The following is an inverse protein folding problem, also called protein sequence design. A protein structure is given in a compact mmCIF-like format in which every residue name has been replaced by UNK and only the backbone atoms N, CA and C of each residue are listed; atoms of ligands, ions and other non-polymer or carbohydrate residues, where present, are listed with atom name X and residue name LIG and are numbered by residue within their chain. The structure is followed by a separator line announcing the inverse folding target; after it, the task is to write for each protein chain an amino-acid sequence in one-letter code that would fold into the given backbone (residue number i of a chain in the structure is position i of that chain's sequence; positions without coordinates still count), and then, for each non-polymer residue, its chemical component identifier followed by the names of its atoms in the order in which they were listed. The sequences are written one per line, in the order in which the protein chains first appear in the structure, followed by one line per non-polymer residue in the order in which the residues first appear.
data_IF_914127086040
#
_entry.id   IF_914127086040
#
_cell.length_a   1.000
_cell.length_b   1.000
_cell.length_c   1.000
_cell.angle_alpha   90.00
_cell.angle_beta   90.00
_cell.angle_gamma   90.00
#
_symmetry.space_group_name_H-M   'P 1'
#
loop_
_entity.id
_entity.type
_entity.pdbx_description
1 polymer ?
#
# COMPACT_ATOMS: atom_id res chain seq x y z
N UNK A 1 -15.10 7.29 0.26
CA UNK A 1 -15.23 8.50 -0.85
C UNK A 1 -16.05 9.49 0.40
N UNK A 2 -16.52 9.50 1.36
CA UNK A 2 -17.00 10.46 2.76
C UNK A 2 -16.23 11.47 3.17
N UNK A 3 -14.23 11.86 3.09
CA UNK A 3 -14.07 12.11 3.46
C UNK A 3 -13.58 12.26 4.44
N UNK A 4 -13.68 11.02 5.02
CA UNK A 4 -13.43 10.47 6.81
C UNK A 4 -12.10 9.99 7.17
N UNK A 5 -11.46 9.54 6.07
CA UNK A 5 -10.47 8.27 5.76
C UNK A 5 -9.15 8.91 5.00
N UNK A 6 -7.87 9.10 5.15
CA UNK A 6 -6.84 9.60 4.71
C UNK A 6 -6.03 8.44 4.25
N UNK A 7 -6.06 7.80 5.13
CA UNK A 7 -5.38 6.50 4.74
C UNK A 7 -5.99 5.29 5.26
N UNK A 8 -6.13 4.37 4.66
CA UNK A 8 -6.42 2.92 4.43
C UNK A 8 -5.36 1.75 3.98
N UNK A 9 -5.01 0.76 4.88
CA UNK A 9 -4.24 -0.08 5.11
C UNK A 9 -5.55 -1.41 5.19
N UNK A 10 -5.06 -2.22 4.19
CA UNK A 10 -5.36 -3.81 4.01
C UNK A 10 -4.11 -4.76 4.06
N UNK A 11 -4.75 -5.65 4.98
CA UNK A 11 -3.48 -6.89 5.26
C UNK A 11 -4.28 -8.03 4.81
N UNK A 12 -3.30 -8.98 4.25
CA UNK A 12 -3.55 -10.24 3.74
C UNK A 12 -4.53 -10.48 2.26
N UNK A 13 -4.40 -11.22 1.38
CA UNK A 13 -4.62 -11.88 0.01
C UNK A 13 -4.08 -10.61 -0.96
N UNK A 14 -2.68 -10.64 -0.45
CA UNK A 14 -1.38 -10.06 -1.55
C UNK A 14 -0.60 -11.02 -2.19
N UNK A 15 -0.52 -12.51 -1.77
CA UNK A 15 0.13 -13.69 -2.41
C UNK A 15 -0.99 -14.13 -3.75
N UNK A 16 0.07 -14.70 -4.22
CA UNK A 16 -0.13 -15.84 -5.53
C UNK A 16 -1.26 -16.54 -5.73
N UNK A 17 -1.89 -17.15 -4.30
CA UNK A 17 -3.26 -17.32 -4.08
C UNK A 17 -4.42 -17.87 -4.80
N UNK A 18 -5.19 -18.84 -4.72
CA UNK A 18 -6.07 -18.44 -6.11
C UNK A 18 -7.31 -17.37 -5.12
N UNK A 19 -7.54 -17.18 -3.93
CA UNK A 19 -8.56 -16.16 -3.16
C UNK A 19 -7.49 -14.86 -2.86
N UNK A 20 -6.21 -15.07 -3.08
CA UNK A 20 -5.57 -13.80 -2.87
C UNK A 20 -5.88 -12.65 -4.06
N UNK A 21 -6.94 -11.65 -3.79
CA UNK A 21 -7.85 -10.86 -4.53
C UNK A 21 -7.54 -9.53 -4.11
N UNK A 22 -6.94 -9.27 -2.71
CA UNK A 22 -6.90 -7.57 -2.51
C UNK A 22 -6.36 -6.72 -3.50
N UNK A 23 -4.67 -7.24 -4.13
CA UNK A 23 -4.28 -6.22 -5.12
C UNK A 23 -5.29 -5.49 -6.24
N UNK A 24 -6.15 -6.70 -7.09
CA UNK A 24 -7.25 -6.82 -7.77
C UNK A 24 -8.66 -5.57 -7.22
N UNK A 25 -8.80 -6.37 -5.90
CA UNK A 25 -10.08 -5.40 -5.82
C UNK A 25 -9.65 -3.46 -5.05
N UNK A 26 -8.53 -3.41 -4.91
CA UNK A 26 -7.69 -2.10 -4.52
C UNK A 26 -7.49 -1.68 -5.84
N UNK A 27 -6.99 -2.38 -6.99
CA UNK A 27 -6.88 -1.89 -8.42
C UNK A 27 -8.47 -1.06 -8.99
N UNK A 28 -9.56 -1.83 -9.08
CA UNK A 28 -10.41 -1.70 -9.21
C UNK A 28 -11.82 -0.39 -8.72
N UNK A 29 -10.92 0.02 -7.47
CA UNK A 29 -11.72 1.23 -7.36
C UNK A 29 -10.48 2.29 -7.09
N UNK A 30 -9.42 1.88 -7.99
CA UNK A 30 -8.45 2.77 -7.87
C UNK A 30 -8.39 4.17 -8.74
N UNK A 31 -8.13 5.20 -8.66
CA UNK A 31 -8.51 6.52 -9.52
C UNK A 31 -6.88 6.66 -10.12
N UNK A 32 -5.67 6.57 -9.52
CA UNK A 32 -4.45 5.97 -9.42
C UNK A 32 -4.13 5.28 -9.04
N UNK A 33 -2.69 4.11 -9.43
CA UNK A 33 -1.95 3.63 -8.87
C UNK A 33 -0.53 4.53 -8.29
N UNK A 34 0.06 4.15 -6.89
CA UNK A 34 1.24 4.80 -6.57
C UNK A 34 2.46 3.26 -6.67
N UNK A 35 2.72 3.10 -7.63
CA UNK A 35 3.56 1.79 -7.92
C UNK A 35 4.87 2.02 -6.83
N UNK A 36 5.60 3.12 -6.86
CA UNK A 36 6.54 3.34 -6.00
C UNK A 36 6.65 2.87 -4.39
N UNK A 37 5.78 2.85 -3.76
CA UNK A 37 5.71 2.43 -2.57
C UNK A 37 5.36 1.08 -2.53
N UNK A 38 4.50 0.11 -3.15
CA UNK A 38 4.73 -1.48 -3.32
C UNK A 38 6.16 -1.79 -3.91
N UNK A 39 6.94 -1.21 -4.86
CA UNK A 39 8.38 -1.43 -4.85
C UNK A 39 8.90 -1.53 -3.87
N UNK A 40 9.24 -0.19 -3.22
CA UNK A 40 9.75 0.32 -2.07
C UNK A 40 9.56 -0.83 -0.43
N UNK A 41 8.53 -1.76 -0.53
CA UNK A 41 7.96 -2.43 -0.17
C UNK A 41 8.71 -3.72 -0.38
N UNK A 42 8.31 -4.10 -1.56
CA UNK A 42 8.76 -5.07 -1.71
C UNK A 42 10.26 -5.51 -1.48
N UNK A 43 11.18 -4.36 -1.90
CA UNK A 43 12.68 -3.99 -2.23
C UNK A 43 13.52 -4.27 -0.92
N UNK A 44 12.75 -3.82 -0.14
CA UNK A 44 12.80 -3.75 1.55
C UNK A 44 12.24 -5.46 2.28
N UNK A 45 11.92 -6.04 1.68
CA UNK A 45 10.81 -7.29 1.99
C UNK A 45 12.36 -8.39 1.52
N UNK A 46 12.71 -7.71 0.48
CA UNK A 46 13.35 -8.71 0.08
C UNK A 46 15.08 -8.95 0.07
N UNK A 47 15.81 -8.05 1.22
CA UNK A 47 16.89 -7.88 1.66
C UNK A 47 15.89 -8.62 3.43
N UNK A 48 15.22 -9.22 3.21
CA UNK A 48 14.46 -10.02 4.80
C UNK A 48 14.22 -11.36 4.45
N UNK A 49 13.63 -11.29 3.44
CA UNK A 49 13.39 -13.35 3.18
C UNK A 49 13.08 -13.04 1.12
N UNK A 50 13.27 -13.94 0.52
CA UNK A 50 13.44 -14.07 -0.99
C UNK A 50 11.42 -13.71 -1.29
N UNK A 51 10.75 -14.29 -0.49
CA UNK A 51 9.61 -14.64 -0.75
C UNK A 51 8.65 -13.34 -1.11
N UNK A 52 9.41 -12.44 -0.41
CA UNK A 52 8.62 -11.05 -0.34
C UNK A 52 8.33 -10.50 -1.79
N UNK A 53 9.18 -10.72 -2.67
CA UNK A 53 8.70 -10.99 -4.49
C UNK A 53 7.65 -11.21 -4.97
N UNK A 54 7.13 -12.25 -4.26
CA UNK A 54 5.59 -12.76 -4.85
C UNK A 54 4.62 -11.82 -4.50
N UNK A 55 4.63 -11.20 -3.37
CA UNK A 55 3.70 -9.85 -3.08
C UNK A 55 2.89 -9.35 -3.96
N UNK A 56 1.96 -9.35 -4.78
CA UNK A 56 1.09 -8.66 -5.72
C UNK A 56 0.47 -6.97 -4.93
N UNK A 57 0.77 -7.06 -3.62
CA UNK A 57 0.37 -5.85 -2.92
C UNK A 57 0.74 -4.75 -3.87
N UNK A 58 -0.36 -3.76 -3.72
CA UNK A 58 -0.53 -1.91 -4.06
C UNK A 58 -0.70 -1.16 -3.53
N UNK A 59 -0.39 0.01 -3.81
CA UNK A 59 -0.56 1.33 -2.98
C UNK A 59 -1.72 2.07 -4.03
N UNK A 60 -2.64 2.23 -3.86
CA UNK A 60 -3.60 3.64 -4.70
C UNK A 60 -4.18 4.30 -4.39
N UNK A 61 -4.42 5.44 -4.91
CA UNK A 61 -5.29 6.97 -4.37
C UNK A 61 -6.94 6.77 -5.00
N UNK A 62 -7.39 6.56 -4.07
CA UNK A 62 -9.03 6.89 -4.39
C UNK A 62 -9.37 7.75 -3.62
N UNK A 63 -10.36 9.01 -4.33
CA UNK A 63 -10.27 10.80 -4.33
C UNK A 63 -9.41 11.44 -3.34
N UNK A 64 -9.20 11.66 -2.14
CA UNK A 64 -8.14 12.06 -1.25
C UNK A 64 -7.60 11.11 -0.25
N UNK A 65 -8.00 9.67 -0.36
CA UNK A 65 -7.83 8.15 0.44
C UNK A 65 -6.33 7.56 -0.38
N UNK A 66 -5.37 7.42 0.09
CA UNK A 66 -4.13 7.04 0.45
C UNK A 66 -4.46 4.87 0.59
N UNK A 67 -4.76 4.25 -0.49
CA UNK A 67 -4.61 2.93 0.26
C UNK A 67 -3.21 2.08 0.15
N UNK A 68 -3.35 1.39 1.14
CA UNK A 68 -2.00 0.30 0.79
C UNK A 68 -1.98 -0.91 1.17
N UNK A 69 -1.76 -1.89 0.40
CA UNK A 69 -2.05 -3.28 0.76
C UNK A 69 -0.80 -3.80 1.54
N UNK A 70 -0.60 -4.16 2.69
CA UNK A 70 -0.17 -5.00 3.60
C UNK A 70 0.08 -6.05 3.36
N UNK A 71 1.15 -7.18 3.98
CA UNK A 71 1.53 -8.31 3.48
C UNK A 71 0.21 -9.19 5.11
N UNK A 72 -0.08 -10.32 4.76
CA UNK A 72 -0.90 -10.97 5.61
C UNK A 72 -0.37 -11.32 7.00
N UNK A 73 1.13 -11.37 7.13
CA UNK A 73 1.43 -11.75 7.92
C UNK A 73 2.05 -10.77 9.41
N UNK A 74 1.61 -10.88 10.31
CA UNK A 74 2.07 -9.73 10.89
C UNK A 74 3.66 -8.52 10.95
N UNK A 75 4.58 -9.42 11.03
CA UNK A 75 5.41 -9.53 10.80
C UNK A 75 6.23 -8.89 9.34
N UNK A 76 5.37 -9.43 8.78
CA UNK A 76 5.66 -8.43 7.29
C UNK A 76 5.09 -7.08 6.94
N UNK A 77 3.76 -7.48 7.54
CA UNK A 77 2.87 -6.21 7.77
C UNK A 77 3.48 -4.88 8.39
N UNK A 78 3.97 -5.41 9.61
CA UNK A 78 4.29 -4.60 10.40
C UNK A 78 5.84 -3.81 9.44
N UNK A 79 7.02 -4.32 8.77
CA UNK A 79 7.95 -3.97 8.77
C UNK A 79 7.95 -3.57 7.32
N UNK A 80 6.61 -3.81 6.40
CA UNK A 80 6.04 -3.05 5.28
C UNK A 80 5.85 -1.64 5.33
N UNK A 81 4.91 -1.56 6.51
CA UNK A 81 4.80 -0.14 6.94
C UNK A 81 5.55 0.42 7.71
N UNK A 82 6.38 0.43 8.12
CA UNK A 82 7.63 0.87 8.58
C UNK A 82 8.68 1.58 7.76
N UNK A 83 8.96 1.26 6.60
CA UNK A 83 9.37 1.23 5.29
C UNK A 83 8.76 2.37 4.32
N UNK A 84 7.22 2.76 4.67
CA UNK A 84 6.71 3.70 4.00
C UNK A 84 6.19 4.61 4.67
N UNK A 85 6.44 4.69 6.34
CA UNK A 85 5.63 5.00 6.93
C UNK A 85 5.72 6.51 7.13
N UNK A 86 7.44 6.91 7.33
CA UNK A 86 7.62 8.48 6.87
C UNK A 86 7.12 9.02 5.94
N UNK A 87 6.56 8.42 4.69
CA UNK A 87 6.10 8.70 3.66
C UNK A 87 4.45 9.52 4.03
N UNK A 88 3.61 8.64 4.52
CA UNK A 88 2.81 8.88 4.51
C UNK A 88 1.45 10.47 5.07
N UNK A 89 2.83 11.19 6.19
CA UNK A 89 2.10 12.59 6.26
C UNK A 89 2.11 13.79 4.91
N UNK A 90 3.41 13.23 4.39
CA UNK A 90 3.16 14.29 3.09
C UNK A 90 2.47 13.64 1.97
N UNK A 91 2.33 12.44 1.83
CA UNK A 91 0.62 12.07 0.67
C UNK A 91 0.06 12.57 1.13
N UNK A 92 -0.54 12.55 2.78
CA UNK A 92 -1.59 13.34 2.99
C UNK A 92 -2.30 14.70 2.65
N UNK A 93 -1.10 15.46 3.52
CA UNK A 93 -1.28 16.75 2.69
C UNK A 93 -1.48 16.88 1.10
N UNK A 94 -0.63 16.28 0.34
CA UNK A 94 -0.52 16.39 -0.98
C UNK A 94 -2.16 15.96 -1.69
N UNK A 95 -2.62 15.02 -1.31
CA UNK A 95 -4.01 14.24 -1.39
C UNK A 95 -4.81 15.43 -1.07
N UNK A 96 -4.99 16.48 0.30
CA UNK A 96 -5.44 17.37 0.39
C UNK A 96 -5.51 18.66 0.19
N UNK A 97 -4.54 18.85 -1.06
CA UNK A 97 -4.63 19.60 -1.94
C UNK A 97 -3.39 20.81 -0.96
N UNK A 98 -2.70 20.10 -0.46
CA UNK A 98 -1.56 20.97 0.24
C UNK A 98 -0.23 21.26 -1.01
N UNK A 99 0.18 22.44 -1.41
CA UNK A 99 1.34 22.81 -2.06
C UNK A 99 2.65 21.81 -2.20
N UNK A 100 3.17 21.43 -3.08
CA UNK A 100 4.27 20.38 -3.21
C UNK A 100 5.51 21.47 -2.96
N UNK A 101 5.64 20.96 -1.64
CA UNK A 101 6.90 21.96 -1.23
C UNK A 101 7.80 21.18 -0.36
#
# INVERSE_FOLDING_TARGET
DSGRVDVLLTTGGTGIGPRDNTPEATQAVADRIVPGLSEEMRRKGLEKTPTAVLSRGTAAVRTKTLIVNLPGSPKGAVESLEVIAHLLPHAVKVLRGARHD
#
